data_IF_911539975869
#
_entry.id   IF_911539975869
#
_cell.length_a   1.000
_cell.length_b   1.000
_cell.length_c   1.000
_cell.angle_alpha   90.00
_cell.angle_beta   90.00
_cell.angle_gamma   90.00
#
_symmetry.space_group_name_H-M   'P 1'
#
loop_
_entity.id
_entity.type
_entity.pdbx_description
1 polymer ?
#
# COMPACT_ATOMS: atom_id res chain seq x y z
N UNK A 1 -9.39 5.93 -15.98
CA UNK A 1 -10.93 5.91 -15.51
C UNK A 1 -11.04 7.80 -16.08
N UNK A 2 -11.91 7.83 -16.90
CA UNK A 2 -12.67 9.03 -17.62
C UNK A 2 -12.79 10.14 -16.68
N UNK A 3 -12.21 11.43 -16.85
CA UNK A 3 -12.78 12.48 -16.39
C UNK A 3 -14.03 12.63 -16.41
N UNK A 4 -14.79 13.08 -15.22
CA UNK A 4 -16.36 13.18 -14.87
C UNK A 4 -16.97 14.47 -15.26
N UNK A 5 -15.82 14.94 -16.88
CA UNK A 5 -16.62 16.08 -17.06
C UNK A 5 -17.72 16.59 -18.04
N UNK A 6 -18.49 15.74 -18.38
CA UNK A 6 -20.02 15.52 -18.37
C UNK A 6 -20.73 14.41 -18.85
N UNK A 7 -20.96 13.86 -17.43
CA UNK A 7 -22.28 12.76 -17.15
C UNK A 7 -23.24 13.47 -16.45
N UNK A 8 -24.42 13.12 -16.91
CA UNK A 8 -26.31 13.13 -16.56
C UNK A 8 -26.43 12.62 -15.35
N UNK A 9 -26.93 13.32 -14.14
CA UNK A 9 -27.14 12.52 -12.91
C UNK A 9 -26.70 13.12 -11.47
N UNK A 10 -27.39 12.80 -10.56
CA UNK A 10 -27.37 13.31 -9.19
C UNK A 10 -25.72 13.14 -8.65
N UNK A 11 -24.90 14.02 -7.48
CA UNK A 11 -23.84 13.38 -7.30
C UNK A 11 -23.88 12.32 -6.43
N UNK A 12 -24.50 11.80 -5.77
CA UNK A 12 -24.89 10.58 -4.87
C UNK A 12 -24.95 9.44 -6.07
N UNK A 13 -25.72 9.24 -7.47
CA UNK A 13 -25.18 8.53 -8.47
C UNK A 13 -24.15 8.53 -8.70
N UNK A 14 -23.12 9.37 -9.10
CA UNK A 14 -22.07 9.69 -9.61
C UNK A 14 -20.97 8.93 -8.70
N UNK A 15 -21.14 9.30 -6.99
CA UNK A 15 -20.40 8.96 -5.82
C UNK A 15 -20.79 6.90 -6.36
N UNK A 16 -22.11 6.79 -6.49
CA UNK A 16 -22.19 5.34 -6.50
C UNK A 16 -21.98 4.43 -7.39
N UNK A 17 -21.45 5.12 -8.81
CA UNK A 17 -20.98 4.52 -9.65
C UNK A 17 -19.72 4.59 -9.75
N UNK A 18 -18.74 5.55 -8.93
CA UNK A 18 -17.61 5.73 -9.14
C UNK A 18 -17.16 4.50 -8.04
N UNK A 19 -17.92 4.38 -6.61
CA UNK A 19 -17.61 3.18 -5.92
C UNK A 19 -17.71 1.92 -5.91
N UNK A 20 -18.96 1.78 -7.11
CA UNK A 20 -18.81 0.24 -7.83
C UNK A 20 -17.43 -0.44 -8.23
N UNK A 21 -16.59 1.18 -9.23
CA UNK A 21 -15.79 0.60 -9.80
C UNK A 21 -14.55 0.61 -9.32
N UNK A 22 -14.30 0.99 -8.29
CA UNK A 22 -12.68 1.20 -7.24
C UNK A 22 -13.33 0.10 -6.55
N UNK A 23 -14.14 -0.21 -5.72
CA UNK A 23 -14.52 -1.76 -5.23
C UNK A 23 -14.35 -3.18 -5.69
N UNK A 24 -14.42 -3.14 -7.20
CA UNK A 24 -14.04 -4.08 -8.06
C UNK A 24 -12.62 -4.20 -8.99
N UNK A 25 -12.09 -2.94 -8.64
CA UNK A 25 -11.15 -2.55 -9.54
C UNK A 25 -9.95 -3.69 -8.75
N UNK A 26 -8.93 -4.88 -9.00
CA UNK A 26 -7.92 -5.38 -8.07
C UNK A 26 -7.06 -4.12 -7.34
N UNK A 27 -6.76 -4.68 -6.55
CA UNK A 27 -6.04 -3.21 -5.75
C UNK A 27 -4.02 -3.80 -5.69
N UNK A 28 -3.03 -2.73 -6.30
CA UNK A 28 -1.88 -3.27 -6.44
C UNK A 28 -1.02 -4.19 -5.75
N UNK A 29 -1.27 -3.83 -5.05
CA UNK A 29 -0.56 -4.42 -3.73
C UNK A 29 -1.03 -5.83 -3.32
N UNK A 30 -2.24 -6.31 -3.17
CA UNK A 30 -2.48 -7.36 -3.07
C UNK A 30 -3.65 -8.10 -4.11
N UNK A 31 -3.67 -7.68 -5.25
CA UNK A 31 -3.85 -8.24 -6.53
C UNK A 31 -5.38 -8.45 -6.34
N UNK A 32 -6.01 -8.39 -4.89
CA UNK A 32 -7.69 -8.97 -4.82
C UNK A 32 -8.68 -7.72 -4.83
N UNK A 33 -9.82 -7.33 -5.22
CA UNK A 33 -10.42 -6.37 -5.09
C UNK A 33 -11.04 -6.83 -3.71
N UNK A 34 -11.54 -4.59 -3.24
CA UNK A 34 -11.77 -4.98 -2.08
C UNK A 34 -13.08 -5.24 -1.59
N UNK A 35 -13.77 -5.15 -2.53
CA UNK A 35 -14.90 -5.79 -2.44
C UNK A 35 -15.34 -7.71 -1.88
N UNK A 36 -13.94 -8.20 -2.25
CA UNK A 36 -13.68 -9.47 -1.64
C UNK A 36 -13.41 -9.16 -0.73
N UNK A 37 -12.31 -8.74 -0.05
CA UNK A 37 -12.38 -8.68 1.69
C UNK A 37 -13.22 -8.53 2.16
N UNK A 38 -14.40 -7.71 1.83
CA UNK A 38 -15.36 -7.30 2.67
C UNK A 38 -16.71 -8.52 2.44
N UNK A 39 -16.53 -8.70 1.34
CA UNK A 39 -17.97 -9.54 1.31
C UNK A 39 -17.72 -11.47 1.05
N UNK A 40 -16.31 -11.44 0.78
CA UNK A 40 -15.49 -12.92 0.79
C UNK A 40 -16.17 -13.24 -0.90
N UNK A 41 -16.24 -12.52 -1.74
CA UNK A 41 -17.03 -13.03 -3.16
C UNK A 41 -16.73 -11.96 -3.98
N UNK A 42 -16.53 -12.09 -5.42
CA UNK A 42 -16.41 -11.12 -6.41
C UNK A 42 -17.54 -10.40 -6.82
N UNK A 43 -17.65 -8.90 -6.88
CA UNK A 43 -19.34 -8.81 -6.86
C UNK A 43 -19.05 -8.83 -8.79
N UNK A 44 -20.29 -9.37 -9.61
CA UNK A 44 -19.93 -9.68 -10.73
C UNK A 44 -20.42 -8.21 -11.47
N UNK A 45 -19.92 -7.76 -12.61
CA UNK A 45 -19.82 -6.70 -13.37
C UNK A 45 -20.44 -7.36 -14.93
N UNK A 46 -20.93 -6.53 -15.53
CA UNK A 46 -21.31 -6.98 -17.09
C UNK A 46 -19.86 -7.02 -17.97
N UNK A 47 -18.65 -6.55 -17.19
CA UNK A 47 -17.69 -7.03 -17.80
C UNK A 47 -16.75 -8.49 -17.10
N UNK A 48 -17.19 -8.68 -16.54
CA UNK A 48 -16.95 -10.62 -15.55
C UNK A 48 -17.74 -11.28 -16.69
N UNK A 49 -19.05 -10.82 -17.31
CA UNK A 49 -19.43 -12.03 -18.13
C UNK A 49 -18.46 -12.19 -19.57
N UNK A 50 -17.37 -11.19 -20.24
CA UNK A 50 -17.02 -11.25 -21.09
C UNK A 50 -15.81 -11.38 -21.03
N UNK A 51 -15.27 -11.73 -19.82
CA UNK A 51 -13.96 -12.06 -19.18
C UNK A 51 -13.15 -13.35 -19.67
N UNK A 52 -12.14 -13.65 -20.49
CA UNK A 52 -11.79 -15.07 -20.50
C UNK A 52 -11.05 -15.88 -19.33
N UNK A 53 -11.21 -16.84 -18.91
CA UNK A 53 -10.35 -17.68 -17.97
C UNK A 53 -8.85 -17.05 -17.70
N UNK A 54 -8.39 -16.69 -16.71
CA UNK A 54 -7.37 -16.05 -16.36
C UNK A 54 -6.17 -17.46 -15.97
N UNK A 55 -6.80 -18.71 -15.58
CA UNK A 55 -6.06 -19.21 -14.52
C UNK A 55 -4.88 -19.35 -14.84
N UNK A 56 -4.36 -19.60 -16.03
CA UNK A 56 -2.69 -19.81 -16.53
C UNK A 56 -1.97 -18.25 -15.72
N UNK A 57 -2.62 -17.07 -16.27
CA UNK A 57 -1.48 -15.79 -16.24
C UNK A 57 -1.55 -15.70 -14.21
N UNK A 58 -2.43 -16.36 -13.67
CA UNK A 58 -2.37 -16.06 -12.36
C UNK A 58 -0.78 -17.09 -11.54
N UNK A 59 -0.98 -18.52 -12.58
CA UNK A 59 0.05 -19.68 -11.94
C UNK A 59 1.33 -18.94 -12.64
N UNK A 60 1.75 -18.41 -13.57
CA UNK A 60 2.82 -17.73 -13.88
C UNK A 60 3.39 -16.41 -13.32
N UNK A 61 2.41 -15.57 -12.92
CA UNK A 61 2.53 -14.77 -12.07
C UNK A 61 3.38 -15.53 -10.18
N UNK A 62 2.24 -16.00 -9.84
CA UNK A 62 2.76 -16.93 -8.42
C UNK A 62 3.78 -16.98 -9.04
N UNK A 63 4.31 -18.26 -9.84
CA UNK A 63 5.89 -18.85 -9.62
C UNK A 63 6.87 -17.91 -9.91
N UNK A 64 6.95 -16.39 -10.87
CA UNK A 64 7.88 -15.00 -11.09
C UNK A 64 7.74 -14.87 -9.60
N UNK A 65 6.30 -14.63 -8.70
CA UNK A 65 6.85 -14.04 -7.37
C UNK A 65 8.10 -14.87 -6.66
N UNK A 66 7.48 -16.06 -6.17
CA UNK A 66 8.80 -17.06 -5.50
C UNK A 66 9.89 -16.82 -5.94
N UNK A 67 10.53 -16.10 -7.57
CA UNK A 67 11.65 -16.98 -8.29
C UNK A 67 12.33 -15.24 -7.85
N UNK A 68 11.22 -14.07 -7.73
CA UNK A 68 11.90 -12.67 -7.72
C UNK A 68 12.27 -12.10 -6.33
N UNK A 69 11.60 -12.69 -4.87
CA UNK A 69 11.56 -12.33 -4.10
C UNK A 69 12.81 -12.44 -3.10
N UNK A 70 14.01 -13.09 -3.54
CA UNK A 70 15.35 -13.78 -2.98
C UNK A 70 16.30 -12.69 -2.55
N UNK A 71 16.17 -11.51 -2.67
CA UNK A 71 18.18 -10.82 -2.89
C UNK A 71 17.95 -8.91 -2.41
N UNK A 72 17.06 -8.52 -1.75
CA UNK A 72 17.37 -7.49 -0.98
C UNK A 72 17.44 -7.40 0.06
N UNK A 73 18.84 -7.04 0.26
CA UNK A 73 19.45 -7.00 1.77
C UNK A 73 18.47 -6.32 2.52
N UNK A 74 17.78 -6.34 3.71
CA UNK A 74 17.48 -5.62 4.42
C UNK A 74 17.92 -4.83 5.20
N UNK A 75 18.11 -3.74 5.15
CA UNK A 75 19.00 -2.68 6.10
C UNK A 75 18.36 -2.73 7.14
N UNK A 76 19.21 -3.64 8.33
CA UNK A 76 18.91 -3.57 9.66
C UNK A 76 19.75 -2.66 10.63
N UNK A 77 19.38 -2.15 11.06
CA UNK A 77 19.91 -1.41 12.96
C UNK A 77 20.47 -2.13 14.07
N UNK A 78 21.12 -1.91 14.83
CA UNK A 78 21.23 -2.69 16.07
C UNK A 78 20.91 -1.34 17.08
N UNK A 79 20.49 -1.74 18.15
CA UNK A 79 20.46 -0.91 19.16
C UNK A 79 21.48 0.26 19.74
N UNK A 80 22.01 1.13 19.82
CA UNK A 80 22.79 1.61 20.42
C UNK A 80 23.96 2.58 18.77
N UNK A 81 23.20 1.66 17.46
CA UNK A 81 23.74 2.50 16.32
C UNK A 81 22.94 3.97 16.15
N UNK A 82 24.00 4.69 15.66
CA UNK A 82 23.98 6.30 15.67
C UNK A 82 23.12 6.66 14.28
N UNK A 83 21.64 7.28 14.36
CA UNK A 83 21.14 7.74 12.96
C UNK A 83 20.60 9.03 13.08
N UNK A 84 20.20 9.22 11.75
CA UNK A 84 19.43 10.50 11.54
C UNK A 84 18.14 10.53 11.05
N UNK A 85 17.19 11.15 12.43
CA UNK A 85 15.94 11.05 11.80
C UNK A 85 15.56 12.71 11.27
N UNK A 86 14.62 12.19 10.67
CA UNK A 86 13.54 13.33 10.21
C UNK A 86 13.00 14.20 11.26
N UNK A 87 13.01 15.33 11.56
CA UNK A 87 12.37 16.51 12.46
C UNK A 87 11.17 17.13 11.46
N UNK A 88 10.29 16.99 12.14
CA UNK A 88 8.68 17.88 10.77
C UNK A 88 8.83 18.58 11.78
N UNK A 89 8.90 19.41 12.72
CA UNK A 89 8.33 20.40 13.77
C UNK A 89 9.16 21.83 13.21
N UNK A 90 10.65 21.46 13.65
CA UNK A 90 11.45 22.49 13.18
C UNK A 90 12.22 22.49 11.81
N UNK A 91 12.81 23.95 11.55
CA UNK A 91 13.69 24.16 10.35
C UNK A 91 14.60 23.38 9.91
N UNK A 92 15.34 22.64 10.89
CA UNK A 92 16.54 21.80 10.45
C UNK A 92 15.80 20.22 10.56
N UNK A 93 15.82 19.87 9.47
CA UNK A 93 15.36 18.35 8.75
C UNK A 93 15.77 17.40 9.04
N UNK A 94 17.06 17.29 9.53
CA UNK A 94 17.54 15.87 9.78
C UNK A 94 18.16 16.17 11.72
N UNK A 95 18.14 15.13 12.23
CA UNK A 95 18.58 15.45 13.62
C UNK A 95 19.34 13.97 14.23
N UNK A 96 20.44 14.41 14.78
CA UNK A 96 21.49 13.29 15.43
C UNK A 96 20.32 12.47 16.19
N UNK A 97 20.21 11.11 16.25
CA UNK A 97 19.54 10.34 17.51
C UNK A 97 20.36 8.81 17.52
N UNK A 98 20.05 8.32 18.42
CA UNK A 98 20.59 6.75 18.86
C UNK A 98 19.60 5.69 18.69
N UNK A 99 19.42 4.61 18.35
CA UNK A 99 18.25 3.62 18.23
C UNK A 99 18.46 3.06 20.00
N UNK A 100 17.09 3.41 20.56
CA UNK A 100 17.06 2.65 21.96
C UNK A 100 16.30 1.34 21.75
N UNK A 101 15.34 0.99 20.86
CA UNK A 101 14.83 -0.34 20.97
C UNK A 101 14.28 -0.91 19.38
N UNK A 102 14.10 -1.84 19.04
CA UNK A 102 13.64 -2.46 17.69
C UNK A 102 12.32 -2.81 18.10
N UNK A 103 11.16 -1.86 17.64
CA UNK A 103 9.82 -2.09 18.09
C UNK A 103 9.04 -2.91 17.16
N UNK A 104 9.69 -3.17 15.85
CA UNK A 104 9.17 -4.42 14.77
C UNK A 104 10.52 -4.74 13.99
N UNK A 105 10.59 -5.54 12.71
CA UNK A 105 11.10 -5.68 12.12
C UNK A 105 11.48 -4.91 11.43
N UNK A 106 10.99 -3.76 11.05
CA UNK A 106 11.19 -2.07 10.22
C UNK A 106 11.40 -0.96 11.11
N UNK A 107 10.89 -1.11 12.41
CA UNK A 107 10.40 0.17 13.57
C UNK A 107 11.57 -0.26 14.45
N UNK A 108 11.68 0.96 15.07
CA UNK A 108 12.91 1.49 15.78
C UNK A 108 12.42 2.59 16.55
N UNK A 109 13.23 2.56 18.07
CA UNK A 109 12.70 3.93 18.83
C UNK A 109 14.17 4.62 19.03
N UNK A 110 14.13 5.27 18.58
CA UNK A 110 15.18 6.25 18.48
C UNK A 110 15.06 7.43 19.66
N UNK A 111 16.58 7.64 20.30
CA UNK A 111 16.60 8.59 21.50
C UNK A 111 17.33 9.84 20.93
N UNK A 112 16.42 10.95 20.76
CA UNK A 112 17.27 12.47 20.40
C UNK A 112 17.70 13.28 21.57
N UNK A 113 18.86 13.57 21.77
CA UNK A 113 19.39 13.98 22.47
C UNK A 113 18.12 15.90 22.61
N UNK A 114 17.79 15.69 23.70
CA UNK A 114 17.10 16.95 24.57
C UNK A 114 17.52 18.22 23.94
N UNK A 115 17.15 18.50 22.62
CA UNK A 115 17.51 20.11 22.38
C UNK A 115 16.32 20.90 22.81
N UNK A 116 16.81 21.53 23.92
CA UNK A 116 16.21 22.52 24.75
C UNK A 116 15.10 23.51 23.95
N UNK A 117 14.25 23.70 24.27
CA UNK A 117 13.09 24.39 23.72
C UNK A 117 13.89 26.06 23.39
#
# INVERSE_FOLDING_TARGET
MKAAKSNKGTMHFKLSRFLIAYRNAPHSTTGETPAFFMFNRHLRTKLDIAKPSIKSKVADKQHQQVTSHSQASLRTYRTGDHVVVRDYRGHAKWQHGQISSQTGFRNYDVEIAPGII
#
